data_IF_911258256141
#
_entry.id   IF_911258256141
#
_cell.length_a   1.000
_cell.length_b   1.000
_cell.length_c   1.000
_cell.angle_alpha   90.00
_cell.angle_beta   90.00
_cell.angle_gamma   90.00
#
_symmetry.space_group_name_H-M   'P 1'
#
loop_
_entity.id
_entity.type
_entity.pdbx_description
1 polymer ?
#
# COMPACT_ATOMS: atom_id res chain seq x y z
N UNK A 1 -8.10 14.89 27.26
CA UNK A 1 -7.08 14.26 28.75
C UNK A 1 -5.99 13.44 27.87
N UNK A 2 -4.85 13.58 27.32
CA UNK A 2 -3.06 12.76 27.20
C UNK A 2 -3.91 11.83 27.91
N UNK A 3 -3.84 10.45 27.53
CA UNK A 3 -3.35 9.13 27.76
C UNK A 3 -2.27 9.27 28.95
N UNK A 4 -2.38 9.00 30.38
CA UNK A 4 -1.06 8.59 30.81
C UNK A 4 -0.72 7.31 30.44
N UNK A 5 0.28 6.91 29.17
CA UNK A 5 0.97 5.65 29.36
C UNK A 5 1.58 5.00 30.33
N UNK A 6 1.48 3.93 30.71
CA UNK A 6 2.08 3.45 31.53
C UNK A 6 3.41 2.99 30.75
N UNK A 7 4.34 3.44 31.65
CA UNK A 7 5.78 3.42 31.23
C UNK A 7 6.17 1.45 30.92
N UNK A 8 5.64 0.97 31.82
CA UNK A 8 5.93 -0.47 32.14
C UNK A 8 5.39 -1.08 30.75
N UNK A 9 4.48 -0.42 30.13
CA UNK A 9 4.21 -0.99 28.89
C UNK A 9 4.89 -0.72 27.38
N UNK A 10 6.06 -0.23 27.86
CA UNK A 10 6.35 -0.05 26.69
C UNK A 10 8.49 -0.22 26.98
N UNK A 11 7.91 -1.16 27.83
CA UNK A 11 9.26 -1.89 28.06
C UNK A 11 10.47 -2.40 26.82
N UNK A 12 11.30 -2.95 26.37
CA UNK A 12 11.94 -3.36 25.61
C UNK A 12 11.32 -5.15 25.52
N UNK A 13 11.84 -5.45 26.81
CA UNK A 13 11.45 -6.73 27.16
C UNK A 13 10.21 -7.48 26.59
N UNK A 14 9.21 -6.15 27.29
CA UNK A 14 8.11 -6.91 26.83
C UNK A 14 7.39 -6.71 25.42
N UNK A 15 8.08 -6.21 24.63
CA UNK A 15 7.51 -5.79 23.44
C UNK A 15 8.41 -7.18 22.82
N UNK A 16 9.40 -7.58 23.05
CA UNK A 16 10.01 -9.04 22.72
C UNK A 16 9.17 -10.17 23.22
N UNK A 17 8.94 -10.28 24.15
CA UNK A 17 8.18 -11.39 24.56
C UNK A 17 6.78 -11.57 23.65
N UNK A 18 6.03 -10.32 23.42
CA UNK A 18 4.65 -9.91 22.95
C UNK A 18 5.15 -10.59 21.47
N UNK A 19 6.35 -9.88 21.22
CA UNK A 19 6.62 -10.23 19.50
C UNK A 19 6.66 -11.63 19.26
N UNK A 20 7.17 -12.75 19.98
CA UNK A 20 7.80 -14.02 20.06
C UNK A 20 5.93 -14.77 20.00
N UNK A 21 5.44 -13.84 21.27
CA UNK A 21 4.11 -14.98 21.92
C UNK A 21 3.19 -15.24 20.46
N UNK A 22 3.05 -13.48 19.40
CA UNK A 22 1.96 -13.37 18.68
C UNK A 22 2.69 -13.43 17.12
N UNK A 23 3.84 -14.04 16.91
CA UNK A 23 4.48 -14.57 15.61
C UNK A 23 3.85 -15.97 15.26
N UNK A 24 3.40 -15.74 14.14
CA UNK A 24 2.60 -16.87 13.17
C UNK A 24 3.78 -17.23 11.65
N UNK A 25 4.73 -16.85 11.95
CA UNK A 25 6.04 -17.19 10.76
C UNK A 25 5.91 -18.93 10.88
N UNK A 26 5.96 -19.35 9.48
CA UNK A 26 6.49 -20.67 8.92
C UNK A 26 5.22 -21.17 9.18
N UNK A 27 3.96 -20.41 9.41
CA UNK A 27 2.34 -21.10 9.39
C UNK A 27 2.17 -21.95 8.37
N UNK A 28 2.48 -21.21 7.30
CA UNK A 28 2.13 -21.76 6.14
C UNK A 28 3.23 -22.03 4.91
N UNK A 29 4.76 -22.19 5.57
CA UNK A 29 5.75 -22.78 4.88
C UNK A 29 6.96 -21.60 5.43
N UNK A 30 8.24 -22.01 5.15
CA UNK A 30 9.04 -21.05 5.32
C UNK A 30 9.06 -19.70 4.44
N UNK A 31 8.80 -19.95 2.74
CA UNK A 31 8.78 -19.41 1.77
C UNK A 31 7.20 -18.69 1.60
N UNK A 32 6.92 -18.60 3.00
CA UNK A 32 5.55 -17.56 2.83
C UNK A 32 5.81 -16.53 2.65
N UNK A 33 5.24 -15.89 1.86
CA UNK A 33 5.29 -14.37 1.38
C UNK A 33 4.24 -13.46 1.64
N UNK A 34 2.69 -14.42 1.69
CA UNK A 34 1.44 -13.50 1.71
C UNK A 34 0.71 -13.50 3.24
N UNK A 35 1.60 -14.67 4.27
CA UNK A 35 1.02 -14.44 5.50
C UNK A 35 -0.97 -14.40 5.82
N UNK A 36 -1.79 -14.00 6.72
CA UNK A 36 -2.95 -13.57 6.81
C UNK A 36 -3.28 -13.93 5.46
N UNK A 37 -3.40 -13.38 4.50
CA UNK A 37 -3.85 -13.35 2.65
C UNK A 37 -4.54 -14.26 2.50
N UNK A 38 -2.95 -15.93 2.87
CA UNK A 38 -3.77 -17.01 3.00
C UNK A 38 -5.26 -17.74 3.25
N UNK A 39 -5.68 -16.71 4.01
CA UNK A 39 -7.06 -16.97 4.41
C UNK A 39 -8.43 -16.76 3.41
N UNK A 40 -7.60 -15.81 2.51
CA UNK A 40 -8.41 -15.74 1.56
C UNK A 40 -8.68 -16.31 0.29
N UNK A 41 -9.38 -17.35 0.52
CA UNK A 41 -10.02 -18.80 -0.74
C UNK A 41 -10.94 -18.14 -1.36
N UNK A 42 -10.85 -18.77 -2.31
CA UNK A 42 -11.90 -18.77 -3.53
C UNK A 42 -13.56 -19.07 -2.78
N UNK A 43 -13.71 -19.90 -1.92
CA UNK A 43 -14.89 -20.17 -1.21
C UNK A 43 -14.98 -19.23 -0.06
N UNK A 44 -14.43 -18.25 0.07
CA UNK A 44 -14.54 -17.12 1.35
C UNK A 44 -14.61 -16.00 0.06
N UNK A 45 -14.51 -15.92 -0.72
CA UNK A 45 -14.55 -14.84 -1.79
C UNK A 45 -16.07 -15.17 -2.51
N UNK A 46 -16.36 -16.18 -3.01
CA UNK A 46 -17.63 -16.65 -3.10
C UNK A 46 -18.44 -16.08 -1.83
N UNK A 47 -18.57 -16.38 -0.74
CA UNK A 47 -19.62 -16.32 0.03
C UNK A 47 -19.51 -15.00 0.84
N UNK A 48 -18.15 -14.22 0.66
CA UNK A 48 -18.23 -12.82 0.90
C UNK A 48 -19.43 -11.92 -0.29
N UNK A 49 -19.01 -11.91 -1.57
CA UNK A 49 -19.98 -12.06 -2.35
C UNK A 49 -21.41 -11.76 -2.34
N UNK A 50 -22.17 -13.29 -1.52
CA UNK A 50 -23.48 -12.96 -1.07
C UNK A 50 -24.28 -12.19 0.10
N UNK A 51 -23.17 -11.45 0.40
CA UNK A 51 -23.51 -10.40 1.61
C UNK A 51 -23.83 -9.22 0.52
N UNK A 52 -23.26 -8.72 -0.52
CA UNK A 52 -24.01 -7.77 -1.42
C UNK A 52 -25.81 -8.31 -1.31
N UNK A 53 -26.55 -7.09 -0.99
CA UNK A 53 -27.42 -7.02 -0.84
C UNK A 53 -28.62 -6.32 -0.92
N UNK A 54 -27.84 -4.69 -1.61
CA UNK A 54 -28.74 -3.19 -2.30
C UNK A 54 -27.43 -2.81 -3.18
N UNK A 55 -26.36 -3.50 -3.43
CA UNK A 55 -25.22 -3.16 -4.44
C UNK A 55 -24.66 -1.36 -4.36
N UNK A 56 -24.99 -1.13 -2.69
CA UNK A 56 -24.84 0.35 -2.44
C UNK A 56 -22.77 0.56 -2.52
N UNK A 57 -22.07 1.34 -2.78
CA UNK A 57 -21.31 1.65 -2.74
C UNK A 57 -20.43 2.99 -1.68
N UNK A 58 -19.45 2.12 -1.23
CA UNK A 58 -18.77 3.51 0.08
C UNK A 58 -17.46 3.88 -0.81
N UNK A 59 -17.28 4.70 -1.24
CA UNK A 59 -15.56 5.24 -0.83
C UNK A 59 -14.94 5.16 0.05
N UNK A 60 -13.99 4.58 1.00
CA UNK A 60 -13.39 4.49 1.67
C UNK A 60 -11.85 5.59 1.51
N UNK A 61 -11.87 5.47 0.05
CA UNK A 61 -10.59 6.28 0.13
C UNK A 61 -10.60 7.46 0.13
N UNK A 62 -9.27 8.28 0.28
CA UNK A 62 -9.14 9.59 0.57
C UNK A 62 -8.70 9.87 -1.16
N UNK A 63 -9.08 11.20 -1.45
CA UNK A 63 -8.50 11.95 -3.20
C UNK A 63 -6.97 11.80 -3.55
N UNK A 64 -6.87 11.51 -4.45
CA UNK A 64 -4.94 11.52 -4.74
C UNK A 64 -5.13 12.78 -5.08
N UNK A 65 -5.33 14.16 -4.38
CA UNK A 65 -5.26 15.58 -4.64
C UNK A 65 -3.66 16.31 -3.85
N UNK A 66 -3.21 17.58 -3.56
CA UNK A 66 -2.78 18.32 -3.42
C UNK A 66 -2.80 18.51 -1.86
N UNK A 67 -4.81 18.27 -1.25
CA UNK A 67 -5.14 18.70 -0.33
C UNK A 67 -5.44 17.69 0.90
N UNK A 68 -4.65 16.33 0.58
CA UNK A 68 -4.12 14.95 1.38
C UNK A 68 -4.06 15.46 2.35
N UNK A 69 -3.55 14.59 3.52
CA UNK A 69 -3.18 14.43 5.00
C UNK A 69 -2.22 14.82 5.65
N UNK A 70 -1.23 15.01 3.90
CA UNK A 70 0.66 14.92 4.19
C UNK A 70 1.05 16.25 4.50
N UNK A 71 1.97 15.91 5.77
CA UNK A 71 2.17 17.81 6.19
C UNK A 71 4.13 17.68 5.78
N UNK A 72 4.45 16.73 5.36
CA UNK A 72 5.74 16.63 5.53
C UNK A 72 6.66 16.39 6.49
N UNK A 73 5.73 16.58 7.95
CA UNK A 73 6.28 15.93 8.95
C UNK A 73 6.92 14.61 9.91
N UNK A 74 6.80 13.63 8.87
CA UNK A 74 7.02 12.10 8.91
C UNK A 74 7.24 11.53 7.70
N UNK A 75 8.53 11.72 7.28
CA UNK A 75 9.34 10.55 6.45
C UNK A 75 9.74 11.37 5.44
N UNK A 76 8.99 13.22 5.52
CA UNK A 76 9.32 13.78 4.08
C UNK A 76 8.29 13.56 3.18
N UNK A 77 6.71 13.11 3.68
CA UNK A 77 5.70 12.13 2.56
C UNK A 77 5.02 13.98 2.34
N UNK A 78 4.43 14.03 0.65
CA UNK A 78 4.01 15.59 0.60
C UNK A 78 2.44 14.19 0.00
N UNK A 79 1.42 15.16 -0.45
CA UNK A 79 0.47 14.90 -0.96
C UNK A 79 0.75 14.68 -2.54
N UNK A 80 -0.20 13.66 -2.97
CA UNK A 80 -0.13 13.39 -4.84
C UNK A 80 0.05 15.08 -5.00
N UNK A 81 1.01 15.25 -6.69
CA UNK A 81 1.20 15.82 -7.48
C UNK A 81 0.61 15.42 -8.63
N UNK A 82 -0.20 16.10 -9.16
CA UNK A 82 -1.25 15.93 -10.47
C UNK A 82 -0.36 16.91 -11.53
N UNK A 83 -0.14 16.20 -12.47
CA UNK A 83 0.61 17.08 -13.95
C UNK A 83 -0.09 16.56 -15.16
N UNK A 84 -0.88 17.77 -15.89
CA UNK A 84 -1.24 16.96 -17.41
C UNK A 84 0.95 17.44 -18.07
N UNK A 85 -0.01 16.01 -19.11
CA UNK A 85 1.15 15.89 -20.11
C UNK A 85 0.83 16.60 -21.27
N UNK A 86 -0.48 16.08 -21.59
CA UNK A 86 -1.25 16.97 -22.88
C UNK A 86 -2.69 17.62 -22.38
N UNK A 87 -3.08 18.35 -22.54
CA UNK A 87 -4.45 19.36 -22.24
C UNK A 87 -5.38 19.60 -23.60
N UNK A 88 -6.22 19.81 -23.52
CA UNK A 88 -7.58 20.23 -24.36
C UNK A 88 -6.93 21.55 -24.98
N UNK A 89 -6.28 22.49 -24.15
CA UNK A 89 -5.41 23.62 -24.93
C UNK A 89 -4.54 23.57 -25.72
N UNK A 90 -3.92 22.33 -25.38
CA UNK A 90 -3.11 22.33 -26.40
C UNK A 90 -3.58 21.67 -27.79
N UNK A 91 -4.50 20.70 -27.59
CA UNK A 91 -5.64 20.44 -29.07
C UNK A 91 -6.17 21.82 -29.99
N UNK A 92 -6.40 22.74 -28.94
CA UNK A 92 -7.10 23.94 -29.46
C UNK A 92 -5.96 24.83 -30.00
N UNK A 93 -4.64 24.92 -29.36
CA UNK A 93 -3.31 25.52 -30.43
C UNK A 93 -2.91 24.56 -31.22
N UNK A 94 -3.63 23.58 -31.49
CA UNK A 94 -3.34 23.11 -32.94
C UNK A 94 -1.92 21.66 -32.72
N UNK A 95 -1.80 21.43 -31.50
CA UNK A 95 -0.51 20.74 -31.70
C UNK A 95 -0.65 19.37 -32.03
N UNK A 96 -2.06 18.58 -31.87
CA UNK A 96 -2.43 17.18 -31.81
C UNK A 96 -3.54 17.22 -33.49
N UNK A 97 -3.55 18.26 -34.48
CA UNK A 97 -4.17 17.99 -35.40
C UNK A 97 -3.82 17.15 -36.76
N UNK A 98 -4.01 16.45 -36.18
CA UNK A 98 -3.35 15.32 -37.89
C UNK A 98 -4.43 14.69 -38.30
N UNK A 99 -5.39 14.28 -37.50
CA UNK A 99 -6.84 13.74 -37.83
C UNK A 99 -8.27 14.01 -37.46
N UNK A 100 -8.13 14.99 -36.67
CA UNK A 100 -9.14 15.15 -36.05
C UNK A 100 -9.07 15.01 -34.55
N UNK A 101 -8.68 13.72 -34.25
CA UNK A 101 -8.32 13.05 -32.68
C UNK A 101 -7.78 13.86 -32.16
N UNK A 102 -8.43 13.83 -31.21
CA UNK A 102 -7.31 14.64 -30.00
C UNK A 102 -7.36 13.56 -28.20
N UNK A 103 -6.64 14.15 -27.70
CA UNK A 103 -6.34 13.46 -26.14
C UNK A 103 -6.09 14.57 -25.00
N UNK A 104 -6.08 13.88 -24.01
CA UNK A 104 -5.36 14.70 -22.94
C UNK A 104 -4.66 13.70 -21.96
N UNK A 105 -3.86 14.08 -21.53
CA UNK A 105 -2.36 13.11 -20.85
C UNK A 105 -2.43 12.83 -19.58
N UNK A 106 -2.14 12.42 -18.39
CA UNK A 106 -1.69 12.96 -17.11
C UNK A 106 -0.50 11.88 -16.47
N UNK A 107 0.16 12.39 -15.47
CA UNK A 107 0.42 11.91 -14.54
C UNK A 107 0.40 12.35 -13.06
N UNK A 108 1.09 11.17 -12.11
CA UNK A 108 0.70 11.45 -10.20
C UNK A 108 2.21 10.94 -10.05
N UNK A 109 2.27 12.03 -9.09
CA UNK A 109 3.74 11.41 -8.27
C UNK A 109 3.61 11.90 -6.97
N UNK A 110 3.69 10.66 -6.34
CA UNK A 110 3.25 10.41 -4.84
C UNK A 110 4.17 9.07 -3.89
N UNK A 111 3.87 9.57 -2.92
CA UNK A 111 4.50 8.61 -1.80
C UNK A 111 3.30 7.62 -2.09
N UNK A 112 3.93 6.26 -1.85
CA UNK A 112 2.63 4.95 -2.04
C UNK A 112 1.66 5.16 -0.45
N UNK A 113 2.27 5.68 0.30
CA UNK A 113 1.08 6.10 2.23
C UNK A 113 0.88 7.03 1.91
N UNK A 114 0.77 7.82 1.02
CA UNK A 114 0.08 9.60 1.15
C UNK A 114 -1.56 9.39 1.32
N UNK A 115 -2.39 8.61 1.24
CA UNK A 115 -3.41 8.39 1.49
C UNK A 115 -3.48 6.92 2.08
N UNK A 116 -5.59 6.58 1.45
CA UNK A 116 -6.03 4.73 2.28
C UNK A 116 -5.30 4.20 0.78
N UNK A 117 -4.37 3.26 1.47
CA UNK A 117 -3.58 2.29 0.68
C UNK A 117 -3.56 0.72 1.99
N UNK A 118 -3.33 0.03 1.68
CA UNK A 118 -2.86 -1.40 2.05
C UNK A 118 -1.45 -1.28 1.80
N UNK A 119 -0.95 -1.74 3.22
CA UNK A 119 0.53 -1.66 3.16
C UNK A 119 1.08 -2.96 2.89
N UNK A 120 2.36 -3.39 2.74
CA UNK A 120 3.30 -4.41 2.34
C UNK A 120 3.68 -5.25 3.35
N UNK A 121 3.67 -6.11 3.99
CA UNK A 121 4.13 -6.88 5.09
C UNK A 121 5.92 -6.58 5.04
N UNK A 122 6.29 -6.18 3.62
CA UNK A 122 7.70 -5.99 3.91
C UNK A 122 8.14 -4.57 3.90
N UNK A 123 7.20 -4.16 4.31
CA UNK A 123 7.35 -2.38 5.24
C UNK A 123 7.61 -2.15 6.63
N UNK A 124 7.69 -3.53 7.41
CA UNK A 124 7.87 -3.34 8.77
C UNK A 124 8.84 -4.41 8.92
N UNK A 125 10.27 -3.41 9.80
CA UNK A 125 11.23 -4.57 10.13
C UNK A 125 11.97 -4.59 11.36
N UNK A 126 12.06 -5.50 11.81
CA UNK A 126 12.39 -5.87 13.42
C UNK A 126 13.52 -6.54 13.64
N UNK A 127 14.20 -6.34 14.01
CA UNK A 127 15.29 -6.95 14.41
C UNK A 127 16.02 -6.92 13.02
N UNK A 128 16.04 -6.25 11.88
CA UNK A 128 16.62 -6.58 10.54
C UNK A 128 15.76 -7.81 9.89
N UNK A 129 14.65 -7.75 10.14
CA UNK A 129 13.61 -9.33 9.93
C UNK A 129 11.99 -8.05 9.56
N UNK A 130 11.48 -9.03 7.89
CA UNK A 130 10.60 -8.23 8.19
C UNK A 130 10.02 -9.32 8.34
N UNK A 131 8.24 -9.89 7.65
CA UNK A 131 7.62 -10.86 7.41
C UNK A 131 8.15 -12.26 7.46
N UNK A 132 7.87 -13.24 7.93
CA UNK A 132 8.48 -15.07 7.85
C UNK A 132 9.68 -14.44 8.21
N UNK A 133 10.15 -13.60 8.68
CA UNK A 133 12.10 -13.52 8.93
C UNK A 133 13.12 -13.38 7.62
N UNK A 134 12.19 -13.14 6.54
CA UNK A 134 13.08 -12.65 6.00
C UNK A 134 13.89 -11.21 5.58
N UNK A 135 15.06 -11.33 5.05
CA UNK A 135 16.04 -10.35 5.75
C UNK A 135 15.57 -8.78 5.16
N UNK A 136 15.77 -7.61 6.09
CA UNK A 136 15.09 -6.49 5.47
C UNK A 136 16.13 -6.09 4.00
N UNK A 137 17.30 -6.61 3.97
CA UNK A 137 17.87 -6.31 3.35
C UNK A 137 17.72 -6.52 1.50
N UNK A 138 16.38 -7.50 1.31
CA UNK A 138 15.84 -7.75 0.15
C UNK A 138 15.10 -6.41 0.06
N UNK A 139 15.08 -5.34 0.82
CA UNK A 139 14.18 -3.91 0.37
C UNK A 139 15.29 -3.06 0.10
N UNK A 140 15.36 -2.46 -1.20
CA UNK A 140 16.68 -1.75 -1.89
C UNK A 140 15.74 -0.31 -2.27
N UNK A 141 16.93 0.58 -3.14
CA UNK A 141 16.27 1.62 -3.80
C UNK A 141 15.62 0.82 -5.08
N UNK A 142 16.06 -0.54 -5.51
CA UNK A 142 14.81 -0.86 -6.64
C UNK A 142 13.30 -1.36 -6.52
N UNK A 143 13.22 -1.42 -4.88
CA UNK A 143 12.06 -1.85 -4.08
C UNK A 143 12.18 -3.04 -3.13
N UNK A 144 11.49 -3.83 -2.99
CA UNK A 144 10.78 -4.87 -2.45
C UNK A 144 11.07 -6.34 -3.14
N UNK A 145 12.23 -7.17 -3.23
CA UNK A 145 12.68 -8.33 -3.80
C UNK A 145 11.59 -9.58 -3.22
N UNK A 146 11.09 -9.34 -2.12
CA UNK A 146 10.31 -10.58 -1.74
C UNK A 146 9.04 -9.54 -0.86
N UNK A 147 8.02 -10.02 -0.05
CA UNK A 147 6.87 -9.88 1.03
C UNK A 147 6.32 -8.45 -0.17
N UNK A 148 6.15 -8.45 -0.84
CA UNK A 148 5.57 -7.42 -1.62
C UNK A 148 4.23 -6.99 -1.84
N UNK A 149 3.91 -5.57 -2.53
CA UNK A 149 2.06 -5.62 -3.19
C UNK A 149 2.26 -6.52 -3.54
N UNK A 150 2.74 -7.10 -5.15
CA UNK A 150 2.68 -8.03 -5.83
C UNK A 150 1.73 -9.12 -5.40
N UNK A 151 1.92 -9.74 -4.14
CA UNK A 151 0.88 -10.24 -3.47
C UNK A 151 -0.65 -10.07 -3.35
N UNK A 152 -1.17 -8.79 -2.76
CA UNK A 152 -2.41 -8.11 -2.76
C UNK A 152 -3.10 -7.54 -3.67
N UNK A 153 -2.16 -7.39 -5.12
CA UNK A 153 -2.85 -6.93 -5.93
C UNK A 153 -3.06 -7.30 -7.02
N UNK A 154 -3.89 -8.03 -8.16
CA UNK A 154 -3.59 -8.46 -9.18
C UNK A 154 -2.54 -8.71 -9.86
N UNK A 155 -2.01 -9.69 -10.32
CA UNK A 155 -0.84 -10.15 -10.70
C UNK A 155 -0.29 -9.35 -12.25
N UNK A 156 0.18 -8.35 -11.82
CA UNK A 156 0.77 -7.48 -12.56
C UNK A 156 1.73 -8.29 -13.27
N UNK A 157 2.05 -8.46 -13.99
CA UNK A 157 3.20 -9.53 -14.52
C UNK A 157 3.98 -8.16 -15.07
N UNK A 158 5.21 -8.99 -14.06
CA UNK A 158 6.72 -8.02 -14.52
C UNK A 158 6.83 -9.34 -15.91
N UNK A 159 7.23 -7.70 -16.41
CA UNK A 159 7.77 -7.77 -18.04
C UNK A 159 9.14 -7.33 -17.41
#
# INVERSE_FOLDING_TARGET
MPRKYDEKMFDIKHLRETAEKLKNWGRWGPDDEKGTLNFITPEIVVDASKLIKKGKRFSLGLNFDRHGPQKGSWGNRFNPIHLMLATGTDSIAGRFDDFGLQYADDMISLPLQCATQWDALGHIFYDNKMWNGYSAALVDSDGAQTVSYTHLTLPTRRF
#
